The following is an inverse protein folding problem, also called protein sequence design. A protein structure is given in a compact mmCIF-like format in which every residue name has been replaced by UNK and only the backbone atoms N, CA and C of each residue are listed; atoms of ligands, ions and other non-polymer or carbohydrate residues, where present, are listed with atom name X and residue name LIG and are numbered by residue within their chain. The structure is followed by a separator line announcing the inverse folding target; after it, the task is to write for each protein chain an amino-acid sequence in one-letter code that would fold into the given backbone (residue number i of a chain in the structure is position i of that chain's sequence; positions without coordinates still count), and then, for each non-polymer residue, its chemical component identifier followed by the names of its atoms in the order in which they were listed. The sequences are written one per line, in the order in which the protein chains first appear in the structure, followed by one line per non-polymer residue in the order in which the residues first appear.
data_IF_342614828231
#
_entry.id   IF_342614828231
#
_cell.length_a   1.000
_cell.length_b   1.000
_cell.length_c   1.000
_cell.angle_alpha   90.00
_cell.angle_beta   90.00
_cell.angle_gamma   90.00
#
_symmetry.space_group_name_H-M   'P 1'
#
loop_
_entity.id
_entity.type
_entity.pdbx_description
1 polymer ?
#
# COMPACT_ATOMS: atom_id res chain seq x y z
N UNK A 1 -13.97 34.99 9.79
CA UNK A 1 -14.63 33.33 9.97
C UNK A 1 -15.33 33.99 11.16
N UNK A 2 -16.64 33.48 11.42
CA UNK A 2 -17.66 33.68 12.45
C UNK A 2 -17.07 32.53 13.35
N UNK A 3 -17.01 33.21 14.72
CA UNK A 3 -16.66 32.55 16.17
C UNK A 3 -17.64 32.05 16.97
N UNK A 4 -17.65 30.93 18.05
CA UNK A 4 -18.36 30.23 18.47
C UNK A 4 -18.06 30.48 19.86
N UNK A 5 -18.82 31.93 20.55
CA UNK A 5 -18.47 32.65 21.97
C UNK A 5 -19.30 31.94 22.66
N UNK A 6 -20.34 31.08 22.62
CA UNK A 6 -20.98 30.27 23.86
C UNK A 6 -20.57 29.41 24.47
N UNK A 7 -20.96 29.30 25.55
CA UNK A 7 -20.63 28.05 26.54
C UNK A 7 -20.55 26.37 25.95
N UNK A 8 -22.01 26.80 25.51
CA UNK A 8 -21.77 25.49 24.81
C UNK A 8 -21.21 25.07 23.62
N UNK A 9 -20.55 24.13 23.49
CA UNK A 9 -19.57 23.88 22.04
C UNK A 9 -20.51 23.15 21.19
N UNK A 10 -20.98 23.64 20.32
CA UNK A 10 -21.87 22.54 18.96
C UNK A 10 -20.21 22.13 17.92
N UNK A 11 -20.57 20.40 17.70
CA UNK A 11 -19.79 19.98 16.47
C UNK A 11 -20.57 19.37 15.68
N UNK A 12 -20.29 19.62 14.12
CA UNK A 12 -21.48 18.88 13.42
C UNK A 12 -22.21 20.57 12.50
N UNK A 13 -23.51 19.91 11.90
CA UNK A 13 -24.36 21.06 11.06
C UNK A 13 -25.65 21.19 11.52
N UNK A 14 -25.69 22.28 11.96
CA UNK A 14 -27.15 22.49 12.40
C UNK A 14 -27.65 23.58 11.05
N UNK A 15 -28.82 22.99 10.45
CA UNK A 15 -29.40 23.86 9.10
C UNK A 15 -28.48 23.71 8.11
N UNK A 16 -27.97 25.16 7.56
CA UNK A 16 -27.36 25.88 6.65
C UNK A 16 -26.00 26.07 7.37
N UNK A 17 -25.61 25.85 8.95
CA UNK A 17 -24.11 26.46 9.99
C UNK A 17 -23.57 24.87 9.84
N UNK A 18 -22.42 25.17 9.84
CA UNK A 18 -21.31 24.12 10.27
C UNK A 18 -20.52 24.31 11.39
N UNK A 19 -20.50 23.85 12.23
CA UNK A 19 -19.99 24.08 13.79
C UNK A 19 -18.18 23.21 14.22
N UNK A 20 -16.62 23.95 13.51
CA UNK A 20 -15.92 22.43 13.96
C UNK A 20 -14.67 23.78 14.81
N UNK A 21 -13.86 22.62 14.92
CA UNK A 21 -12.69 23.26 15.83
C UNK A 21 -11.45 23.44 14.41
N UNK A 22 -10.87 24.78 15.24
CA UNK A 22 -9.61 24.88 14.25
C UNK A 22 -8.80 24.72 15.29
N UNK A 23 -7.49 25.03 14.71
CA UNK A 23 -6.10 25.98 15.54
C UNK A 23 -6.58 27.29 16.16
N UNK A 24 -7.82 28.01 16.02
CA UNK A 24 -7.83 29.34 16.12
C UNK A 24 -9.37 29.70 16.75
N UNK A 25 -9.99 28.45 17.42
CA UNK A 25 -10.82 27.62 17.95
C UNK A 25 -12.15 27.41 17.81
N UNK A 26 -13.28 27.37 18.23
CA UNK A 26 -14.67 27.30 17.69
C UNK A 26 -15.04 28.16 17.06
N UNK A 27 -15.47 27.64 15.26
CA UNK A 27 -15.79 28.21 14.00
C UNK A 27 -17.51 27.81 14.07
N UNK A 28 -17.78 28.57 13.35
CA UNK A 28 -19.19 28.34 12.67
C UNK A 28 -18.67 28.89 11.33
N UNK A 29 -19.37 28.27 10.30
CA UNK A 29 -19.75 28.49 8.87
C UNK A 29 -21.07 28.28 8.39
N UNK A 30 -21.26 29.28 7.74
CA UNK A 30 -22.40 28.70 6.45
C UNK A 30 -21.78 27.63 5.84
N UNK A 31 -22.63 26.74 5.21
CA UNK A 31 -22.58 25.63 4.59
C UNK A 31 -22.59 26.31 3.03
N UNK A 32 -21.28 26.36 2.46
CA UNK A 32 -20.54 26.62 1.33
C UNK A 32 -20.88 25.18 0.30
N UNK A 33 -21.23 25.81 -0.91
CA UNK A 33 -20.90 24.95 -1.95
C UNK A 33 -22.20 24.22 -2.54
N UNK A 34 -22.22 23.60 -3.15
CA UNK A 34 -23.77 23.13 -4.30
C UNK A 34 -23.97 22.34 -3.15
N UNK A 35 -25.71 21.77 -2.57
CA UNK A 35 -26.32 21.15 -1.92
C UNK A 35 -25.98 19.53 -2.39
N UNK A 36 -26.23 18.15 -2.48
CA UNK A 36 -25.98 17.45 -2.32
C UNK A 36 -27.11 16.35 -3.43
N UNK A 37 -27.82 16.92 -3.37
CA UNK A 37 -29.14 17.17 -4.85
C UNK A 37 -28.82 17.54 -5.50
N UNK A 38 -28.06 18.37 -6.02
CA UNK A 38 -28.05 19.53 -6.88
C UNK A 38 -26.69 18.46 -7.33
N UNK A 39 -25.61 18.30 -7.05
CA UNK A 39 -24.19 17.39 -7.18
C UNK A 39 -24.66 16.22 -7.56
N UNK A 40 -25.74 15.42 -7.00
CA UNK A 40 -26.15 14.51 -7.27
C UNK A 40 -27.19 14.60 -9.32
N UNK A 41 -27.83 15.29 -9.70
CA UNK A 41 -28.50 15.56 -10.70
C UNK A 41 -28.77 16.82 -11.65
N UNK A 42 -27.45 17.81 -11.30
CA UNK A 42 -27.35 18.77 -12.16
C UNK A 42 -26.47 18.57 -13.16
N UNK A 43 -26.67 18.72 -14.29
CA UNK A 43 -25.44 18.11 -15.60
C UNK A 43 -24.45 19.06 -15.30
N UNK A 44 -23.83 20.14 -15.08
CA UNK A 44 -22.93 20.93 -14.53
C UNK A 44 -21.66 19.94 -13.63
N UNK A 45 -22.60 18.97 -12.84
CA UNK A 45 -21.75 18.49 -11.84
C UNK A 45 -21.43 16.48 -12.66
N UNK A 46 -22.10 16.52 -13.54
CA UNK A 46 -21.25 15.54 -14.27
C UNK A 46 -19.79 14.95 -14.19
N UNK A 47 -18.69 15.40 -14.50
CA UNK A 47 -17.22 15.24 -14.34
C UNK A 47 -17.16 15.45 -12.81
N UNK A 48 -18.06 15.71 -11.88
CA UNK A 48 -17.53 15.93 -10.33
C UNK A 48 -17.96 14.43 -10.26
N UNK A 49 -19.23 13.45 -10.65
CA UNK A 49 -19.97 12.47 -9.91
C UNK A 49 -18.63 11.43 -10.80
N UNK A 50 -18.56 11.70 -12.54
CA UNK A 50 -17.69 10.37 -12.94
C UNK A 50 -16.30 10.58 -12.06
N UNK A 51 -15.20 11.26 -11.67
CA UNK A 51 -14.15 11.59 -10.80
C UNK A 51 -14.40 10.85 -9.75
N UNK A 52 -15.37 11.16 -8.50
CA UNK A 52 -15.33 10.53 -7.79
C UNK A 52 -15.73 8.72 -7.54
N UNK A 53 -16.59 8.55 -8.54
CA UNK A 53 -16.88 7.24 -8.93
C UNK A 53 -15.37 6.55 -8.77
N UNK A 54 -14.90 7.05 -9.89
CA UNK A 54 -13.52 6.47 -10.35
C UNK A 54 -12.28 6.70 -8.79
N UNK A 55 -12.89 7.77 -8.49
CA UNK A 55 -11.49 7.77 -6.62
C UNK A 55 -12.14 7.13 -5.96
N UNK A 56 -13.77 6.54 -5.50
CA UNK A 56 -14.35 5.84 -4.75
C UNK A 56 -13.93 3.96 -4.67
N UNK A 57 -13.64 3.84 -6.82
CA UNK A 57 -13.58 2.65 -6.73
C UNK A 57 -11.28 2.29 -6.47
N UNK A 58 -10.85 3.50 -7.07
CA UNK A 58 -9.51 3.40 -6.48
C UNK A 58 -9.44 3.46 -4.85
N UNK A 59 -10.13 3.98 -4.24
CA UNK A 59 -10.05 3.94 -2.61
C UNK A 59 -10.73 2.65 -2.40
N UNK A 60 -11.42 1.50 -2.77
CA UNK A 60 -11.61 0.21 -2.59
C UNK A 60 -10.50 -0.42 -2.97
N UNK A 61 -10.70 -0.62 -4.19
CA UNK A 61 -9.20 -1.27 -4.45
C UNK A 61 -7.68 -1.24 -3.56
N UNK A 62 -7.45 0.22 -3.22
CA UNK A 62 -6.62 0.20 -2.68
C UNK A 62 -6.30 -0.34 -1.57
N UNK A 63 -7.94 -0.64 -0.70
CA UNK A 63 -8.48 -0.97 0.55
C UNK A 63 -8.30 -2.46 0.17
N UNK A 64 -8.03 -3.23 -0.59
CA UNK A 64 -8.34 -4.34 -1.43
C UNK A 64 -6.74 -5.27 -1.34
N UNK A 65 -5.76 -4.12 -1.94
CA UNK A 65 -4.74 -4.34 -2.14
C UNK A 65 -3.90 -4.65 -0.92
N UNK A 66 -4.30 -3.54 0.01
CA UNK A 66 -4.25 -3.22 1.75
C UNK A 66 -4.25 -4.53 2.83
N UNK A 67 -5.24 -4.96 2.49
CA UNK A 67 -5.89 -6.02 3.41
C UNK A 67 -5.54 -7.39 2.82
N UNK A 68 -5.07 -7.55 1.32
CA UNK A 68 -3.94 -8.63 1.16
C UNK A 68 -2.91 -9.01 1.93
N UNK A 69 -1.62 -8.21 1.38
CA UNK A 69 -0.57 -7.91 2.05
C UNK A 69 -0.99 -7.80 3.51
N UNK A 70 -1.63 -7.24 4.15
CA UNK A 70 -1.71 -7.30 5.83
C UNK A 70 -0.37 -7.12 6.43
N UNK A 71 -0.45 -8.83 6.72
CA UNK A 71 0.55 -9.74 7.60
C UNK A 71 1.68 -8.64 7.27
N UNK A 72 2.58 -8.55 5.92
CA UNK A 72 3.76 -7.82 5.62
C UNK A 72 3.60 -6.43 5.97
N UNK A 73 2.26 -5.69 5.38
CA UNK A 73 1.94 -4.41 5.62
C UNK A 73 2.23 -3.75 7.29
N UNK A 74 2.13 -4.59 8.19
CA UNK A 74 2.09 -4.42 9.79
C UNK A 74 2.98 -3.83 9.98
N UNK A 75 4.12 -4.74 9.60
CA UNK A 75 5.68 -3.99 10.27
C UNK A 75 6.46 -2.70 9.05
N UNK A 76 5.86 -2.59 7.87
CA UNK A 76 6.46 -1.95 6.37
C UNK A 76 5.73 -0.66 5.68
N UNK A 77 4.61 -0.22 6.82
CA UNK A 77 3.88 0.87 6.35
C UNK A 77 4.02 2.33 7.13
N UNK A 78 4.30 3.57 6.11
CA UNK A 78 3.92 4.81 6.58
C UNK A 78 3.07 5.63 6.98
N UNK A 79 2.61 6.59 7.14
CA UNK A 79 1.24 7.34 7.76
C UNK A 79 0.17 7.86 6.48
N UNK A 80 0.81 7.73 5.31
CA UNK A 80 0.17 8.80 4.25
C UNK A 80 -0.14 7.19 3.16
N UNK A 81 0.50 5.94 3.27
CA UNK A 81 0.46 5.04 2.19
C UNK A 81 -1.09 4.89 1.86
N UNK A 82 -1.77 4.77 2.77
CA UNK A 82 -3.30 4.79 1.85
C UNK A 82 -3.51 6.16 0.77
N UNK A 83 -3.04 7.48 1.07
CA UNK A 83 -3.27 8.57 0.18
C UNK A 83 -2.86 8.07 -0.75
N UNK A 84 -1.20 7.94 -0.87
CA UNK A 84 0.00 7.69 -2.01
C UNK A 84 -0.73 6.17 -3.05
N UNK A 85 -0.84 5.57 -2.01
CA UNK A 85 -2.03 4.04 -3.09
C UNK A 85 -3.05 4.42 -4.13
N UNK A 86 -3.94 5.24 -3.04
CA UNK A 86 -4.94 5.71 -3.86
C UNK A 86 -4.63 6.81 -5.09
N UNK A 87 -3.59 7.71 -4.74
CA UNK A 87 -3.04 8.54 -5.88
C UNK A 87 -2.83 7.66 -7.25
N UNK A 88 -2.10 6.88 -6.89
CA UNK A 88 -1.72 5.35 -8.19
C UNK A 88 -2.74 4.79 -8.35
N UNK A 89 -3.64 4.48 -8.30
CA UNK A 89 -4.77 3.70 -8.62
C UNK A 89 -5.81 4.67 -9.22
N UNK A 90 -5.85 5.86 -8.31
CA UNK A 90 -6.51 6.83 -9.71
C UNK A 90 -5.82 7.16 -10.89
N UNK A 91 -4.76 7.28 -10.66
CA UNK A 91 -3.84 6.65 -12.01
C UNK A 91 -3.95 5.84 -13.25
N UNK A 92 -3.72 5.05 -12.46
CA UNK A 92 -4.30 2.86 -13.07
C UNK A 92 -5.63 3.38 -13.66
N UNK A 93 -6.51 3.77 -12.83
CA UNK A 93 -8.05 3.91 -13.45
C UNK A 93 -8.16 4.53 -14.39
N UNK A 94 -7.27 5.35 -14.42
CA UNK A 94 -7.50 6.67 -15.75
C UNK A 94 -6.93 6.56 -16.72
N UNK A 95 -6.43 4.89 -17.06
CA UNK A 95 -5.43 4.54 -18.57
C UNK A 95 -6.12 3.31 -18.54
N UNK A 96 -7.62 2.88 -18.09
CA UNK A 96 -8.54 1.91 -18.91
C UNK A 96 -9.11 2.42 -20.22
N UNK A 97 -8.76 1.75 -21.48
CA UNK A 97 -9.25 1.75 -22.31
C UNK A 97 -10.80 1.19 -22.98
N UNK A 98 -11.20 0.45 -21.78
CA UNK A 98 -12.58 -0.23 -22.22
C UNK A 98 -13.56 0.62 -21.81
N UNK A 99 -13.70 1.13 -20.36
CA UNK A 99 -14.88 1.60 -19.85
C UNK A 99 -14.82 3.00 -20.09
N UNK A 100 -16.03 3.85 -20.49
CA UNK A 100 -16.43 5.04 -20.47
C UNK A 100 -15.96 5.57 -18.90
N UNK A 101 -15.89 7.20 -19.45
CA UNK A 101 -15.47 8.04 -17.90
C UNK A 101 -16.15 7.61 -16.71
N UNK A 102 -16.02 7.74 -15.63
CA UNK A 102 -16.95 7.32 -14.45
C UNK A 102 -17.08 5.41 -14.25
N UNK A 103 -17.10 4.87 -15.08
CA UNK A 103 -16.42 3.70 -14.85
C UNK A 103 -15.97 2.89 -15.32
N UNK A 104 -14.42 3.94 -15.38
CA UNK A 104 -13.26 2.99 -15.58
C UNK A 104 -12.78 2.42 -14.12
N UNK A 105 -12.39 1.10 -14.53
CA UNK A 105 -12.16 0.30 -13.61
C UNK A 105 -10.39 -0.08 -13.28
N UNK A 106 -9.69 -0.59 -12.24
CA UNK A 106 -8.39 -0.62 -11.98
C UNK A 106 -7.83 -1.64 -12.49
N UNK A 107 -8.73 -2.96 -12.86
CA UNK A 107 -8.02 -4.03 -13.35
C UNK A 107 -7.94 -3.74 -14.95
N UNK A 108 -8.66 -3.02 -15.58
CA UNK A 108 -8.64 -2.50 -16.91
C UNK A 108 -7.52 -1.85 -17.69
N UNK A 109 -7.11 -1.15 -16.20
CA UNK A 109 -6.32 -0.26 -16.42
C UNK A 109 -4.69 -0.69 -16.55
N UNK A 110 -3.55 -0.06 -16.86
CA UNK A 110 -2.43 -0.05 -16.58
C UNK A 110 -1.96 -0.21 -15.34
N UNK A 111 -1.99 -1.43 -14.63
CA UNK A 111 -1.54 -1.92 -13.43
C UNK A 111 0.16 -1.68 -13.47
N UNK A 112 0.81 -1.78 -14.41
CA UNK A 112 2.08 -1.83 -14.50
C UNK A 112 2.51 -0.71 -13.68
N UNK A 113 2.38 0.52 -13.91
CA UNK A 113 2.32 1.64 -12.24
C UNK A 113 2.80 1.32 -10.93
N UNK A 114 2.08 0.63 -10.48
CA UNK A 114 2.09 -0.17 -9.12
C UNK A 114 3.60 -0.41 -9.06
N UNK A 115 4.45 -1.06 -10.06
CA UNK A 115 5.66 -1.54 -9.92
C UNK A 115 6.51 -0.44 -9.18
N UNK A 116 7.35 -1.24 -8.55
CA UNK A 116 7.82 -0.61 -7.16
C UNK A 116 6.92 0.87 -6.52
N UNK A 117 6.07 0.59 -6.40
CA UNK A 117 5.16 1.03 -5.32
C UNK A 117 5.84 1.13 -3.63
N UNK A 118 6.53 1.43 -3.42
CA UNK A 118 6.99 1.53 -1.77
C UNK A 118 5.82 2.00 -0.71
N UNK A 119 5.95 0.73 0.15
CA UNK A 119 4.28 1.19 1.55
C UNK A 119 5.06 1.83 2.33
N UNK A 120 6.44 1.97 2.76
CA UNK A 120 7.08 2.66 3.49
C UNK A 120 7.93 3.41 2.43
N UNK A 121 8.15 5.36 2.25
CA UNK A 121 9.00 5.77 2.17
C UNK A 121 9.74 6.22 2.87
N UNK A 122 10.03 6.00 3.90
CA UNK A 122 11.33 6.23 5.05
C UNK A 122 11.98 5.02 5.11
N UNK A 123 11.89 3.84 4.60
CA UNK A 123 12.68 2.66 4.83
C UNK A 123 12.25 1.56 3.16
N UNK A 124 12.08 2.95 2.26
CA UNK A 124 12.44 2.20 0.65
C UNK A 124 13.26 1.32 0.02
N UNK A 125 12.58 0.12 -0.47
CA UNK A 125 13.60 -1.09 -0.15
C UNK A 125 14.56 -1.19 -1.44
N UNK A 126 14.45 -0.46 -2.11
CA UNK A 126 16.56 0.13 -2.89
C UNK A 126 16.96 0.60 -2.19
N UNK A 127 16.87 1.62 -0.89
CA UNK A 127 17.19 2.32 -0.35
C UNK A 127 18.07 1.14 1.14
N UNK A 128 17.50 0.45 1.28
CA UNK A 128 17.33 -0.29 2.19
C UNK A 128 18.30 -1.59 1.73
N UNK A 129 17.87 -2.85 0.86
CA UNK A 129 18.22 -3.71 0.33
C UNK A 129 19.83 -3.42 -0.70
N UNK A 130 20.49 -3.71 -0.69
CA UNK A 130 21.50 -3.23 -1.94
C UNK A 130 21.96 -4.80 -2.72
N UNK A 131 21.28 -5.81 -2.26
CA UNK A 131 21.95 -7.09 -2.69
C UNK A 131 20.89 -7.10 -4.12
N UNK A 132 21.55 -7.51 -4.93
CA UNK A 132 20.86 -7.79 -5.89
C UNK A 132 19.79 -8.68 -5.77
N UNK A 133 18.49 -9.04 -6.36
CA UNK A 133 17.79 -10.09 -6.37
C UNK A 133 17.08 -10.11 -7.57
N UNK A 134 16.45 -11.06 -7.74
CA UNK A 134 16.23 -11.69 -8.81
C UNK A 134 14.56 -12.39 -8.98
N UNK A 135 13.25 -11.73 -8.91
CA UNK A 135 11.87 -12.10 -8.92
C UNK A 135 11.03 -12.60 -10.64
N UNK A 136 10.94 -13.90 -10.32
CA UNK A 136 9.85 -14.44 -11.27
C UNK A 136 8.05 -14.66 -10.78
N UNK A 137 7.16 -14.39 -11.78
CA UNK A 137 5.61 -15.13 -11.58
C UNK A 137 5.58 -15.69 -12.91
N UNK A 138 5.39 -17.28 -12.20
CA UNK A 138 4.27 -18.01 -13.63
C UNK A 138 3.36 -18.35 -13.35
N UNK A 139 2.17 -17.91 -14.40
CA UNK A 139 0.60 -17.74 -14.36
C UNK A 139 0.25 -19.10 -14.22
N UNK A 140 1.12 -19.75 -14.92
CA UNK A 140 0.83 -20.85 -15.35
C UNK A 140 0.39 -21.88 -13.77
N UNK A 141 1.37 -22.03 -13.19
CA UNK A 141 1.71 -22.64 -11.94
C UNK A 141 1.54 -21.75 -10.83
N UNK A 142 1.22 -20.31 -10.98
CA UNK A 142 1.13 -19.43 -9.78
C UNK A 142 1.89 -19.64 -9.30
N UNK A 143 3.22 -19.65 -9.46
CA UNK A 143 4.13 -19.72 -8.29
C UNK A 143 5.44 -18.16 -8.77
N UNK A 144 5.33 -17.61 -7.85
CA UNK A 144 6.30 -16.43 -7.59
C UNK A 144 7.15 -16.64 -7.18
N UNK A 145 8.60 -16.43 -7.15
CA UNK A 145 10.12 -16.87 -6.54
C UNK A 145 10.76 -15.59 -6.76
N UNK A 146 11.60 -15.95 -5.26
CA UNK A 146 12.25 -14.24 -4.94
C UNK A 146 13.81 -15.40 -4.82
N UNK A 147 14.86 -14.82 -5.55
CA UNK A 147 16.29 -15.13 -5.11
C UNK A 147 17.63 -14.37 -5.13
N UNK A 148 17.89 -14.09 -4.62
CA UNK A 148 19.23 -13.77 -3.76
C UNK A 148 20.81 -14.58 -3.86
N UNK A 149 21.91 -14.38 -4.12
CA UNK A 149 22.89 -14.88 -3.93
C UNK A 149 23.33 -14.68 -2.50
N UNK A 150 24.51 -15.45 -1.87
CA UNK A 150 24.90 -15.00 -1.21
C UNK A 150 25.70 -13.66 -0.80
N UNK A 151 25.05 -12.67 0.40
CA UNK A 151 26.38 -11.59 0.24
C UNK A 151 26.21 -11.08 1.89
N UNK A 152 27.07 -10.01 2.31
CA UNK A 152 27.52 -9.56 3.38
C UNK A 152 26.06 -8.63 3.79
N UNK A 153 25.78 -9.05 5.15
CA UNK A 153 24.75 -8.13 5.00
C UNK A 153 25.21 -7.04 5.83
N UNK A 154 26.09 -6.60 6.47
CA UNK A 154 26.69 -5.28 7.07
C UNK A 154 27.19 -4.22 5.85
N UNK A 155 27.76 -4.91 4.11
CA UNK A 155 27.63 -4.67 3.13
C UNK A 155 26.47 -4.22 2.56
N UNK A 156 25.30 -5.25 1.98
CA UNK A 156 24.50 -4.63 1.37
C UNK A 156 23.25 -4.11 2.01
N UNK A 157 22.81 -4.30 3.55
CA UNK A 157 21.45 -3.79 3.89
C UNK A 157 21.75 -2.55 4.39
N UNK A 158 20.94 -1.47 4.25
CA UNK A 158 21.36 -0.26 5.42
C UNK A 158 20.21 -0.39 6.48
N UNK A 159 20.67 -0.93 7.48
CA UNK A 159 20.09 -1.31 8.73
C UNK A 159 19.69 -0.19 9.58
N UNK A 160 18.53 -0.35 10.28
CA UNK A 160 18.48 0.95 11.18
C UNK A 160 19.34 0.92 12.14
N UNK A 161 19.64 1.62 13.19
CA UNK A 161 20.64 1.76 14.37
C UNK A 161 19.80 0.44 15.59
N UNK A 162 20.66 -0.04 16.51
CA UNK A 162 20.19 -1.17 17.22
C UNK A 162 19.26 -2.62 16.43
N UNK A 163 19.37 -2.49 15.08
CA UNK A 163 19.09 -4.02 14.41
C UNK A 163 20.24 -5.27 14.65
N UNK A 164 20.06 -5.97 15.17
CA UNK A 164 20.83 -7.22 15.79
C UNK A 164 21.02 -7.96 14.37
N UNK A 165 19.86 -8.31 13.46
CA UNK A 165 19.13 -9.35 12.93
C UNK A 165 17.72 -8.83 11.51
N UNK A 166 17.99 -9.74 11.07
CA UNK A 166 17.31 -9.45 9.30
C UNK A 166 16.21 -10.87 9.12
N UNK A 167 15.51 -10.18 8.41
CA UNK A 167 14.75 -10.77 7.44
C UNK A 167 14.50 -10.94 6.02
N UNK A 168 14.67 -11.21 4.84
CA UNK A 168 13.90 -11.31 3.77
C UNK A 168 12.59 -11.77 3.35
N UNK A 169 11.39 -11.16 3.06
CA UNK A 169 10.39 -11.74 2.74
C UNK A 169 9.81 -11.10 1.54
N UNK A 170 8.74 -12.08 1.52
CA UNK A 170 7.82 -11.85 -0.21
C UNK A 170 6.84 -12.58 0.18
N UNK A 171 5.71 -11.98 -0.37
CA UNK A 171 4.36 -12.05 -0.81
C UNK A 171 4.13 -12.38 -2.27
N UNK A 172 3.00 -12.89 -2.53
CA UNK A 172 2.02 -12.59 -3.79
C UNK A 172 0.41 -12.58 -3.71
N UNK A 173 -0.12 -11.70 -4.26
CA UNK A 173 -1.60 -11.49 -3.67
C UNK A 173 -2.28 -11.28 -5.43
N UNK A 174 -3.36 -12.38 -5.75
CA UNK A 174 -3.95 -11.88 -6.33
C UNK A 174 -5.23 -11.14 -5.69
N UNK A 175 -5.56 -10.14 -6.93
CA UNK A 175 -6.44 -9.39 -6.37
C UNK A 175 -8.19 -9.19 -7.70
N UNK A 176 -8.86 -9.49 -6.12
CA UNK A 176 -10.35 -9.65 -6.95
C UNK A 176 -11.00 -8.08 -6.39
N UNK A 177 -10.70 -7.32 -7.33
CA UNK A 177 -11.03 -5.60 -7.56
C UNK A 177 -12.80 -5.45 -7.45
N UNK A 178 -13.61 -6.12 -8.29
CA UNK A 178 -15.05 -6.07 -8.49
C UNK A 178 -15.70 -6.32 -7.24
N UNK A 179 -15.21 -7.97 -6.48
CA UNK A 179 -15.21 -8.35 -5.57
C UNK A 179 -14.98 -8.37 -4.14
N UNK A 180 -14.23 -6.97 -4.15
CA UNK A 180 -13.44 -6.47 -2.46
C UNK A 180 -12.46 -7.74 -2.48
N UNK A 181 -12.17 -8.95 -3.35
CA UNK A 181 -11.48 -10.29 -2.68
C UNK A 181 -9.84 -10.13 -2.56
N UNK A 182 -9.42 -11.14 -2.53
CA UNK A 182 -7.83 -11.42 -2.86
C UNK A 182 -7.60 -12.96 -1.98
N UNK A 183 -6.89 -13.15 -2.89
CA UNK A 183 -5.77 -14.29 -1.92
C UNK A 183 -4.25 -14.31 -1.85
N UNK A 184 -4.06 -14.73 -1.11
CA UNK A 184 -2.52 -14.12 -0.53
C UNK A 184 -1.66 -14.89 0.09
N UNK A 185 -0.64 -15.39 -0.42
CA UNK A 185 0.75 -16.13 0.08
C UNK A 185 1.73 -15.64 0.62
N UNK A 186 2.44 -15.87 1.41
CA UNK A 186 3.96 -14.93 1.68
C UNK A 186 4.91 -16.19 1.97
N UNK A 187 6.09 -15.94 2.02
CA UNK A 187 7.12 -17.10 2.61
C UNK A 187 8.61 -15.97 2.91
N UNK A 188 9.21 -16.58 3.76
CA UNK A 188 10.47 -15.76 4.48
C UNK A 188 11.27 -16.49 4.87
N UNK A 189 13.00 -15.72 5.39
CA UNK A 189 13.63 -16.43 5.56
C UNK A 189 13.64 -16.42 7.16
N UNK A 190 14.46 -17.32 8.03
CA UNK A 190 14.90 -17.59 8.95
C UNK A 190 15.06 -16.07 9.84
N UNK A 191 15.33 -16.01 10.76
CA UNK A 191 15.84 -14.45 11.32
C UNK A 191 17.20 -14.67 11.12
N UNK A 192 17.94 -14.13 10.51
CA UNK A 192 19.62 -13.98 10.18
C UNK A 192 20.56 -13.29 10.72
N UNK A 193 21.29 -13.15 11.16
CA UNK A 193 22.35 -12.21 11.61
C UNK A 193 22.36 -11.34 11.21
N UNK A 194 22.88 -9.97 11.15
CA UNK A 194 23.33 -8.49 10.84
C UNK A 194 24.68 -8.78 10.82
N UNK A 195 25.68 -9.86 10.48
CA UNK A 195 26.91 -9.39 10.41
C UNK A 195 27.81 -9.23 8.72
N UNK A 196 29.07 -9.84 9.33
CA UNK A 196 29.97 -9.55 8.06
C UNK A 196 30.54 -10.69 7.15
N UNK A 197 29.37 -12.09 7.93
CA UNK A 197 29.50 -13.54 7.09
C UNK A 197 28.71 -13.37 5.79
N UNK A 198 28.98 -13.63 4.84
CA UNK A 198 27.83 -13.99 3.96
C UNK A 198 26.49 -15.24 3.92
N UNK A 199 25.50 -14.67 3.64
CA UNK A 199 24.16 -15.55 3.98
C UNK A 199 24.38 -16.78 3.09
N UNK A 200 23.64 -17.72 3.15
CA UNK A 200 23.44 -18.57 2.42
C UNK A 200 23.07 -18.23 1.18
N UNK A 201 22.58 -18.51 0.30
CA UNK A 201 21.40 -18.71 -0.79
C UNK A 201 20.07 -18.20 -0.40
N UNK A 202 19.42 -17.08 -1.00
CA UNK A 202 17.76 -16.99 0.02
C UNK A 202 17.01 -17.26 -1.51
N UNK A 203 16.62 -18.29 -1.50
CA UNK A 203 15.55 -18.69 -2.48
C UNK A 203 14.20 -19.18 -2.13
N UNK A 204 12.85 -18.10 -1.78
CA UNK A 204 11.69 -18.25 -1.53
C UNK A 204 10.92 -18.49 -2.53
N UNK A 205 9.51 -18.99 -2.37
CA UNK A 205 8.84 -19.35 -3.33
C UNK A 205 7.35 -19.57 -2.67
N UNK A 206 6.14 -19.13 -3.41
CA UNK A 206 5.05 -18.33 -2.65
C UNK A 206 4.37 -18.80 -4.08
N UNK A 207 2.83 -19.92 -4.00
CA UNK A 207 2.59 -20.58 -4.98
C UNK A 207 0.91 -19.75 -4.29
N UNK A 208 0.17 -18.91 -5.39
CA UNK A 208 -1.23 -18.52 -5.88
C UNK A 208 -1.62 -19.66 -6.34
N UNK A 209 -3.13 -19.25 -6.56
CA UNK A 209 -3.69 -20.29 -7.78
C UNK A 209 -3.53 -20.19 -9.37
N UNK A 210 -2.99 -21.44 -9.45
CA UNK A 210 -2.39 -21.74 -10.91
C UNK A 210 -3.67 -21.28 -12.15
N UNK A 211 -3.45 -20.72 -13.04
CA UNK A 211 -3.82 -19.68 -14.62
C UNK A 211 -5.03 -19.09 -13.43
N UNK A 212 -4.72 -17.87 -12.62
CA UNK A 212 -5.40 -17.30 -12.03
C UNK A 212 -5.68 -15.88 -13.71
N UNK A 213 -6.81 -15.64 -13.40
CA UNK A 213 -7.96 -14.90 -14.39
C UNK A 213 -7.60 -13.34 -13.97
N UNK A 214 -7.14 -13.31 -12.38
CA UNK A 214 -7.18 -12.42 -11.77
C UNK A 214 -5.55 -11.30 -12.29
N UNK A 215 -5.63 -9.95 -11.41
CA UNK A 215 -4.66 -9.19 -11.76
C UNK A 215 -3.87 -9.93 -10.33
N UNK A 216 -2.43 -9.87 -10.49
CA UNK A 216 -1.67 -10.39 -9.65
C UNK A 216 -0.36 -9.65 -9.03
N UNK A 217 -0.30 -9.11 -7.63
CA UNK A 217 1.10 -8.48 -7.67
C UNK A 217 2.05 -9.16 -6.62
N UNK A 218 3.28 -9.33 -6.95
CA UNK A 218 4.44 -9.65 -5.41
C UNK A 218 5.18 -9.05 -4.90
N UNK A 219 5.05 -8.55 -3.76
CA UNK A 219 5.69 -7.59 -3.16
C UNK A 219 6.74 -8.35 -2.29
N UNK A 220 8.09 -7.81 -2.18
CA UNK A 220 9.61 -7.73 -1.31
C UNK A 220 9.73 -6.99 -0.54
N UNK A 221 10.18 -7.88 1.05
CA UNK A 221 10.33 -6.70 2.02
C UNK A 221 11.33 -6.68 2.69
N UNK A 222 12.10 -6.28 3.52
CA UNK A 222 13.20 -6.23 4.58
C UNK A 222 12.37 -6.36 6.39
N UNK A 223 12.38 -6.63 6.73
CA UNK A 223 11.99 -6.44 8.59
C UNK A 223 13.69 -6.53 9.42
N UNK A 224 13.19 -6.23 10.13
CA UNK A 224 14.71 -5.77 11.40
C UNK A 224 14.15 -6.14 12.61
N UNK A 225 15.16 -6.87 13.46
CA UNK A 225 15.03 -7.27 14.57
C UNK A 225 15.99 -6.76 15.60
N UNK A 226 16.21 -6.88 16.76
CA UNK A 226 16.70 -6.99 18.05
C UNK A 226 16.96 -8.08 18.99
N UNK A 227 17.75 -8.40 19.18
CA UNK A 227 17.98 -9.47 20.18
C UNK A 227 18.22 -8.64 21.72
N UNK A 228 17.63 -8.72 22.59
CA UNK A 228 18.21 -9.06 23.82
C UNK A 228 17.85 -9.90 24.81
N UNK A 229 18.60 -10.15 25.47
CA UNK A 229 18.94 -11.77 26.34
C UNK A 229 18.29 -13.20 25.79
N UNK A 230 18.53 -13.38 24.32
CA UNK A 230 18.13 -14.33 23.37
C UNK A 230 16.86 -14.42 22.90
N UNK A 231 16.03 -13.43 22.76
CA UNK A 231 14.85 -12.67 22.36
C UNK A 231 14.89 -12.15 21.37
N UNK A 232 13.76 -12.50 20.18
CA UNK A 232 13.62 -11.39 19.10
C UNK A 232 12.92 -10.68 19.65
N UNK A 233 12.97 -9.08 18.98
CA UNK A 233 12.16 -8.25 19.21
C UNK A 233 12.20 -7.07 17.81
N UNK A 234 10.78 -7.29 17.26
CA UNK A 234 10.85 -6.90 16.17
C UNK A 234 11.09 -4.90 15.91
N UNK A 235 11.79 -4.64 15.31
CA UNK A 235 11.81 -2.96 14.95
C UNK A 235 10.58 -2.78 14.48
N UNK A 236 9.50 -2.27 15.18
CA UNK A 236 8.55 -1.57 14.59
C UNK A 236 8.14 -0.10 15.24
N UNK A 237 9.21 0.72 14.83
CA UNK A 237 9.24 2.21 14.79
C UNK A 237 8.45 2.74 13.40
N UNK A 238 8.17 1.68 12.16
CA UNK A 238 7.45 2.91 11.10
C UNK A 238 8.69 3.47 10.16
N UNK A 239 9.84 3.47 10.72
CA UNK A 239 10.93 4.90 9.74
C UNK A 239 11.35 3.61 8.62
N UNK A 240 11.55 1.93 9.22
CA UNK A 240 12.82 1.63 8.39
C UNK A 240 12.64 0.16 7.84
N UNK A 241 11.60 -0.44 8.32
CA UNK A 241 10.85 -1.73 7.17
C UNK A 241 10.55 -1.52 5.96
N UNK A 242 11.05 -2.27 4.93
CA UNK A 242 10.98 -1.77 3.42
C UNK A 242 9.73 -2.97 2.79
N UNK A 243 9.17 -2.51 2.32
CA UNK A 243 7.80 -3.48 1.53
C UNK A 243 7.96 -2.68 0.25
N UNK A 244 7.90 -3.75 -1.07
CA UNK A 244 7.61 -3.09 -2.23
C UNK A 244 7.30 -3.72 -3.15
N UNK A 245 6.36 -2.91 -3.96
CA UNK A 245 5.56 -4.19 -5.44
C UNK A 245 6.64 -4.69 -6.32
N UNK A 246 7.27 -5.64 -6.23
CA UNK A 246 8.67 -5.92 -7.06
C UNK A 246 7.74 -6.59 -8.19
N UNK A 247 6.79 -7.31 -8.47
CA UNK A 247 6.08 -7.67 -9.97
C UNK A 247 4.83 -7.01 -9.80
N UNK A 248 4.32 -6.93 -10.94
CA UNK A 248 2.98 -6.91 -11.23
C UNK A 248 2.25 -7.75 -12.24
N UNK A 249 1.73 -8.56 -12.74
CA UNK A 249 0.92 -9.51 -13.59
C UNK A 249 -0.46 -9.22 -14.17
N UNK A 250 -0.41 -9.04 -15.35
CA UNK A 250 -2.16 -9.04 -15.88
C UNK A 250 -2.37 -9.83 -16.65
N UNK A 251 -3.87 -10.26 -16.87
CA UNK A 251 -4.36 -11.08 -17.97
C UNK A 251 -4.38 -10.34 -19.20
#
# INVERSE_FOLDING_TARGET
MARQTGIIKLKGTIGDISFYKSSDGHLARIKGGPDANRIANDPAFQRTRENGSEFGRAGKGGKVIRNAIRVLLQNAKDKKVVSRLTKTLVAITKTDPVNERGARTIQDGDMGLLSNFEFNTNGKLGATLFAPFDVAFDRVTGDASLSLAPFAPTIRIAAPAGATHFKIVTGAAELDFPNEGSVFESDETAILPYDAADTAAIDLTVTVTPNSVLPVIQVVGVEFYQEVNGQMYPLKNGAYNALMVATVDTV
#
